data_IF_608637677927
#
_entry.id   IF_608637677927
#
_cell.length_a   1.000
_cell.length_b   1.000
_cell.length_c   1.000
_cell.angle_alpha   90.00
_cell.angle_beta   90.00
_cell.angle_gamma   90.00
#
_symmetry.space_group_name_H-M   'P 1'
#
loop_
_entity.id
_entity.type
_entity.pdbx_description
1 polymer ?
#
# COMPACT_ATOMS: atom_id res chain seq x y z
N UNK A 1 11.93 24.61 -3.92
CA UNK A 1 10.95 23.71 -4.12
C UNK A 1 9.83 24.36 -4.96
N UNK A 2 9.56 23.47 -5.60
CA UNK A 2 8.59 23.55 -6.96
C UNK A 2 7.37 22.35 -6.39
N UNK A 3 6.66 22.78 -7.35
CA UNK A 3 5.26 22.23 -7.75
C UNK A 3 5.36 20.79 -7.51
N UNK A 4 6.49 20.04 -7.94
CA UNK A 4 6.64 18.57 -8.09
C UNK A 4 7.01 18.34 -7.00
N UNK A 5 8.08 19.58 -6.30
CA UNK A 5 8.80 18.81 -4.90
C UNK A 5 7.64 18.46 -3.73
N UNK A 6 6.59 19.15 -4.11
CA UNK A 6 5.08 19.17 -3.20
C UNK A 6 4.02 17.91 -3.33
N UNK A 7 4.17 17.98 -4.37
CA UNK A 7 3.72 16.24 -4.93
C UNK A 7 4.55 15.11 -4.23
N UNK A 8 5.78 15.17 -4.33
CA UNK A 8 6.60 14.09 -4.08
C UNK A 8 6.42 14.18 -2.62
N UNK A 9 6.29 14.85 -2.00
CA UNK A 9 6.51 14.88 -0.34
C UNK A 9 4.98 14.36 0.09
N UNK A 10 3.80 14.92 -0.44
CA UNK A 10 2.60 13.82 -0.41
C UNK A 10 2.50 12.79 -0.33
N UNK A 11 2.82 12.20 -1.44
CA UNK A 11 3.08 10.84 -1.96
C UNK A 11 4.05 9.97 -0.99
N UNK A 12 5.50 10.62 -0.83
CA UNK A 12 6.16 10.08 0.36
C UNK A 12 5.66 9.78 1.84
N UNK A 13 4.97 10.88 2.14
CA UNK A 13 4.07 10.97 3.55
C UNK A 13 3.19 9.88 3.44
N UNK A 14 2.32 9.74 2.62
CA UNK A 14 1.44 8.69 2.58
C UNK A 14 2.38 7.30 2.53
N UNK A 15 3.51 7.08 1.64
CA UNK A 15 3.90 5.69 1.73
C UNK A 15 4.46 5.68 3.28
N UNK A 16 5.11 6.67 3.64
CA UNK A 16 5.64 6.48 5.18
C UNK A 16 4.84 5.61 6.12
N UNK A 17 3.53 6.20 6.41
CA UNK A 17 2.30 5.86 6.68
C UNK A 17 1.87 4.27 6.58
N UNK A 18 1.86 3.73 5.72
CA UNK A 18 1.53 2.72 4.81
C UNK A 18 3.19 1.71 5.21
N UNK A 19 3.91 2.48 5.72
CA UNK A 19 5.50 1.68 6.20
C UNK A 19 5.17 1.13 7.93
N UNK A 20 4.75 2.18 8.62
CA UNK A 20 4.81 2.27 9.85
C UNK A 20 3.20 1.38 10.03
N UNK A 21 2.12 0.99 9.35
CA UNK A 21 1.18 -0.14 9.23
C UNK A 21 1.78 -1.22 8.71
N UNK A 22 2.52 -1.52 7.86
CA UNK A 22 3.24 -3.09 7.70
C UNK A 22 4.23 -3.53 8.74
N UNK A 23 4.90 -2.14 9.39
CA UNK A 23 5.63 -2.59 10.42
C UNK A 23 4.91 -3.27 11.47
N UNK A 24 4.28 -2.51 11.66
CA UNK A 24 3.34 -3.46 13.12
C UNK A 24 2.58 -4.66 12.49
N UNK A 25 2.39 -4.99 11.36
CA UNK A 25 1.96 -6.14 10.84
C UNK A 25 2.92 -7.10 11.11
N UNK A 26 4.49 -7.06 10.61
CA UNK A 26 5.22 -7.68 10.55
C UNK A 26 5.77 -7.71 12.17
N UNK A 27 5.31 -7.19 13.10
CA UNK A 27 5.89 -7.58 14.26
C UNK A 27 4.70 -8.73 15.09
N UNK A 28 3.65 -8.62 14.30
CA UNK A 28 2.75 -10.01 15.38
C UNK A 28 2.95 -11.06 13.84
N UNK A 29 2.87 -11.14 12.94
CA UNK A 29 3.02 -12.32 11.38
C UNK A 29 4.16 -11.72 10.42
N UNK A 30 5.22 -11.98 10.68
CA UNK A 30 6.37 -12.31 10.31
C UNK A 30 6.54 -12.78 8.66
N UNK A 31 5.65 -13.97 8.23
CA UNK A 31 5.30 -14.24 6.72
C UNK A 31 3.79 -13.67 6.19
N UNK A 32 4.16 -12.69 5.29
CA UNK A 32 3.35 -13.12 4.01
C UNK A 32 4.09 -12.77 2.66
N UNK A 33 4.25 -13.68 1.79
CA UNK A 33 4.82 -14.40 0.65
C UNK A 33 4.38 -13.16 -0.62
N UNK A 34 3.56 -12.76 -0.97
CA UNK A 34 2.52 -11.68 -1.33
C UNK A 34 2.21 -10.69 -0.96
N UNK A 35 2.56 -9.01 -2.04
CA UNK A 35 1.86 -8.05 -1.38
C UNK A 35 1.45 -7.31 -2.78
N UNK A 36 0.35 -7.33 -2.64
CA UNK A 36 -0.74 -6.67 -3.76
C UNK A 36 -1.05 -5.19 -3.57
N UNK A 37 -1.10 -4.31 -5.26
CA UNK A 37 -1.36 -3.10 -4.87
C UNK A 37 -2.85 -3.08 -5.33
N UNK A 38 -4.16 -2.28 -4.65
CA UNK A 38 -5.24 -1.97 -4.96
C UNK A 38 -5.45 -1.20 -5.08
N UNK A 39 -6.88 -0.72 -5.83
CA UNK A 39 -7.56 0.66 -5.99
C UNK A 39 -6.98 1.18 -6.94
N UNK A 40 -7.30 2.86 -6.93
CA UNK A 40 -6.62 3.98 -7.71
C UNK A 40 -5.39 4.15 -7.59
N UNK A 41 -4.16 3.91 -6.92
CA UNK A 41 -3.07 3.83 -6.69
C UNK A 41 -2.23 2.90 -7.11
N UNK A 42 -2.64 1.62 -7.83
CA UNK A 42 -2.36 0.80 -8.45
C UNK A 42 -2.16 1.39 -9.96
N UNK A 43 -2.71 2.40 -10.40
CA UNK A 43 -2.44 3.06 -11.60
C UNK A 43 -1.06 3.72 -11.91
N UNK A 44 -0.48 4.33 -10.79
CA UNK A 44 0.68 5.06 -10.63
C UNK A 44 2.16 4.04 -10.06
N UNK A 45 2.62 3.29 -11.45
CA UNK A 45 3.68 2.91 -11.58
C UNK A 45 4.67 3.31 -10.61
N UNK A 46 4.79 4.95 -10.99
CA UNK A 46 6.13 5.66 -10.18
C UNK A 46 6.16 5.39 -8.36
N UNK A 47 4.59 5.62 -8.07
CA UNK A 47 4.50 4.93 -6.35
C UNK A 47 4.13 3.56 -5.95
N UNK A 48 4.08 2.92 -7.02
CA UNK A 48 3.85 0.90 -6.57
C UNK A 48 5.77 1.16 -6.77
N UNK A 49 6.48 1.92 -7.54
CA UNK A 49 8.32 1.04 -7.36
C UNK A 49 8.62 2.04 -6.14
N UNK A 50 8.20 3.20 -5.30
CA UNK A 50 8.74 3.77 -4.09
C UNK A 50 8.23 2.96 -3.13
N UNK A 51 7.19 2.88 -3.37
CA UNK A 51 6.50 1.62 -2.30
C UNK A 51 6.87 0.26 -2.33
N UNK A 52 7.40 -0.13 -3.20
CA UNK A 52 8.42 -1.82 -3.81
C UNK A 52 9.50 -1.22 -2.89
N UNK A 53 10.52 -0.23 -3.00
CA UNK A 53 11.83 0.06 -2.77
C UNK A 53 11.86 0.71 -1.37
N UNK A 54 10.65 1.12 -0.95
CA UNK A 54 10.42 1.83 0.96
C UNK A 54 10.36 0.27 1.58
N UNK A 55 9.62 -0.52 1.29
CA UNK A 55 8.80 -1.43 1.77
C UNK A 55 10.42 -2.89 1.91
N UNK A 56 11.29 -2.44 0.63
CA UNK A 56 12.22 -3.51 0.47
C UNK A 56 11.38 -4.65 -0.04
N UNK A 57 10.43 -4.89 -0.47
CA UNK A 57 9.68 -5.91 -1.27
C UNK A 57 9.09 -5.82 -2.61
N UNK A 58 8.87 -6.90 -3.00
CA UNK A 58 8.19 -7.16 -4.51
C UNK A 58 6.70 -6.86 -4.18
N UNK A 59 5.95 -5.71 -4.77
CA UNK A 59 4.64 -5.18 -5.38
C UNK A 59 4.00 -5.86 -6.32
N UNK A 60 3.43 -6.68 -6.23
CA UNK A 60 2.35 -6.83 -7.32
C UNK A 60 1.19 -6.51 -7.78
N UNK A 61 0.52 -6.18 -8.75
CA UNK A 61 -0.58 -5.67 -9.45
C UNK A 61 -1.08 -6.79 -10.15
N UNK A 62 -2.69 -6.61 -9.64
CA UNK A 62 -3.71 -7.84 -10.06
C UNK A 62 -4.27 -7.05 -11.95
N UNK A 63 -4.60 -8.08 -12.21
CA UNK A 63 -5.97 -7.49 -13.58
C UNK A 63 -6.78 -7.18 -12.43
N UNK A 64 -7.32 -5.74 -13.31
CA UNK A 64 -8.43 -4.94 -12.59
C UNK A 64 -8.39 -4.99 -11.36
N UNK A 65 -7.26 -4.57 -10.99
CA UNK A 65 -6.92 -4.13 -9.00
C UNK A 65 -7.57 -2.85 -8.65
N UNK A 66 -8.07 -1.68 -9.63
CA UNK A 66 -8.39 -0.65 -9.49
C UNK A 66 -9.99 -0.99 -8.73
N UNK A 67 -10.56 -2.10 -9.32
CA UNK A 67 -11.99 -2.44 -8.09
C UNK A 67 -12.01 -3.59 -7.40
N UNK A 68 -10.53 -3.97 -6.76
CA UNK A 68 -10.53 -4.62 -6.06
C UNK A 68 -11.56 -4.63 -4.74
N UNK A 69 -11.83 -3.74 -3.88
CA UNK A 69 -13.24 -3.59 -3.67
C UNK A 69 -14.18 -3.95 -3.62
N UNK A 70 -14.58 -3.04 -4.31
CA UNK A 70 -15.84 -3.49 -4.94
C UNK A 70 -16.52 -4.90 -6.14
N UNK A 71 -14.91 -5.98 -6.65
CA UNK A 71 -15.03 -6.97 -7.09
C UNK A 71 -15.46 -8.00 -5.74
N UNK A 72 -14.24 -7.92 -4.71
CA UNK A 72 -14.46 -8.22 -3.38
C UNK A 72 -16.46 -8.30 -2.66
N UNK A 73 -16.72 -7.38 -2.72
CA UNK A 73 -17.84 -7.33 -2.23
C UNK A 73 -19.02 -8.20 -3.19
N UNK A 74 -18.82 -7.95 -4.70
CA UNK A 74 -19.69 -8.95 -5.26
C UNK A 74 -19.69 -10.13 -5.07
N UNK A 75 -18.18 -10.74 -5.06
CA UNK A 75 -18.01 -11.49 -5.06
C UNK A 75 -18.36 -12.68 -3.31
N UNK A 76 -18.91 -11.70 -2.99
CA UNK A 76 -19.11 -12.40 -1.17
C UNK A 76 -20.40 -12.80 -1.55
N UNK A 77 -20.85 -11.17 -2.13
CA UNK A 77 -22.56 -11.68 -2.28
C UNK A 77 -23.42 -12.51 -3.18
N UNK A 78 -22.36 -12.96 -4.49
CA UNK A 78 -22.34 -14.53 -5.76
C UNK A 78 -22.51 -15.54 -4.26
N UNK A 79 -21.22 -15.17 -3.57
CA UNK A 79 -20.96 -16.54 -2.82
C UNK A 79 -22.26 -17.12 -1.70
N UNK A 80 -22.80 -15.93 -1.35
CA UNK A 80 -24.41 -15.85 -0.66
C UNK A 80 -25.45 -16.49 -1.85
N UNK A 81 -25.31 -16.27 -3.01
CA UNK A 81 -26.65 -16.77 -3.41
C UNK A 81 -26.65 -17.85 -2.92
N UNK A 82 -27.83 -19.25 -3.19
CA UNK A 82 -27.80 -20.26 -3.23
C UNK A 82 -28.51 -20.87 -4.57
N UNK A 83 -28.59 -19.58 -5.36
CA UNK A 83 -28.64 -20.29 -6.87
C UNK A 83 -27.40 -20.69 -7.76
N UNK A 84 -26.28 -20.22 -7.14
CA UNK A 84 -25.59 -20.34 -7.90
C UNK A 84 -24.54 -21.87 -7.50
N UNK A 85 -24.55 -22.79 -8.61
CA UNK A 85 -24.33 -24.25 -8.19
C UNK A 85 -23.03 -24.41 -7.81
N UNK A 86 -21.87 -23.86 -8.86
CA UNK A 86 -20.07 -23.94 -8.42
C UNK A 86 -19.57 -22.52 -7.87
N UNK A 87 -19.82 -22.06 -6.62
CA UNK A 87 -19.49 -21.49 -5.50
C UNK A 87 -17.96 -21.06 -5.62
N UNK A 88 -17.51 -22.32 -6.09
CA UNK A 88 -15.51 -22.64 -6.23
C UNK A 88 -15.04 -21.50 -7.30
N UNK A 89 -16.25 -21.41 -8.44
CA UNK A 89 -15.45 -20.25 -9.49
C UNK A 89 -15.30 -19.06 -9.16
N UNK A 90 -16.65 -18.50 -8.19
CA UNK A 90 -16.28 -17.46 -7.86
C UNK A 90 -15.25 -16.92 -7.31
N UNK A 91 -14.38 -17.60 -6.50
CA UNK A 91 -12.77 -17.25 -6.82
C UNK A 91 -12.38 -17.60 -7.08
N UNK A 92 -11.61 -16.92 -8.29
CA UNK A 92 -10.87 -17.09 -9.76
C UNK A 92 -9.23 -16.75 -8.76
N UNK A 93 -9.00 -17.75 -9.88
CA UNK A 93 -7.34 -17.29 -9.79
C UNK A 93 -6.91 -15.80 -9.63
N UNK A 94 -5.72 -15.57 -8.50
CA UNK A 94 -5.62 -13.67 -8.89
C UNK A 94 -4.20 -13.59 -9.78
N UNK A 95 -4.78 -13.26 -11.24
CA UNK A 95 -3.78 -12.86 -12.15
C UNK A 95 -3.27 -11.59 -11.99
N UNK A 96 -1.90 -11.99 -12.04
CA UNK A 96 -0.94 -10.59 -11.70
C UNK A 96 -0.91 -10.18 -13.24
N UNK A 97 -1.00 -8.98 -13.51
CA UNK A 97 -0.76 -8.25 -14.50
C UNK A 97 0.82 -7.32 -14.83
N UNK A 98 1.33 -7.08 -13.64
CA UNK A 98 2.70 -6.54 -13.18
C UNK A 98 3.26 -6.65 -12.08
N UNK A 99 4.54 -6.78 -11.97
CA UNK A 99 5.11 -7.06 -10.91
C UNK A 99 6.29 -5.87 -10.79
N UNK A 100 6.68 -5.48 -9.54
CA UNK A 100 7.56 -4.29 -8.95
C UNK A 100 8.75 -5.01 -7.84
N UNK A 101 10.21 -4.45 -8.58
CA UNK A 101 10.72 -4.64 -8.00
C UNK A 101 11.27 -3.67 -6.97
N UNK A 102 12.08 -3.75 -5.80
CA UNK A 102 12.83 -2.65 -4.97
C UNK A 102 13.75 -2.69 -5.75
N UNK A 103 13.84 -0.66 -5.92
CA UNK A 103 15.30 -0.43 -5.90
C UNK A 103 16.06 -0.01 -5.00
N UNK A 104 17.04 -0.89 -4.90
CA UNK A 104 17.61 -1.28 -3.47
C UNK A 104 19.03 0.56 -3.49
N UNK A 105 19.15 1.09 -4.60
CA UNK A 105 20.02 1.98 -4.52
C UNK A 105 19.17 3.33 -3.21
N UNK A 106 18.08 3.26 -3.81
CA UNK A 106 17.35 4.48 -3.22
C UNK A 106 16.75 4.19 -1.59
N UNK A 107 17.33 2.88 -1.39
CA UNK A 107 16.00 2.18 0.24
C UNK A 107 16.78 3.25 1.54
N UNK A 108 18.08 3.36 1.33
CA UNK A 108 18.94 3.44 2.65
C UNK A 108 18.78 5.03 2.96
N UNK A 109 18.41 5.96 1.64
CA UNK A 109 18.01 7.41 1.70
C UNK A 109 16.47 7.49 1.86
N UNK A 110 15.82 6.45 1.58
CA UNK A 110 13.98 6.64 1.94
C UNK A 110 13.87 6.40 3.64
N UNK A 111 14.66 4.96 3.95
CA UNK A 111 14.56 4.62 5.71
C UNK A 111 15.25 6.44 6.47
N UNK A 112 16.65 6.36 5.91
CA UNK A 112 16.57 7.98 6.85
C UNK A 112 15.57 8.87 6.86
N UNK A 113 15.02 9.07 5.29
CA UNK A 113 13.64 10.43 4.92
C UNK A 113 12.57 9.70 6.26
N UNK A 114 12.68 8.43 6.18
CA UNK A 114 11.15 7.87 6.97
C UNK A 114 11.33 8.17 8.48
N UNK A 115 12.62 8.12 9.40
CA UNK A 115 13.22 8.45 10.49
C UNK A 115 12.59 9.64 10.98
N UNK A 116 13.56 10.53 9.85
CA UNK A 116 12.98 12.25 10.28
C UNK A 116 11.51 12.44 10.18
N UNK A 117 10.76 12.05 9.19
CA UNK A 117 9.24 11.84 9.40
C UNK A 117 8.43 11.12 10.45
N UNK A 118 9.23 10.34 11.61
CA UNK A 118 8.62 9.96 12.76
C UNK A 118 8.40 10.64 13.77
N UNK A 119 9.83 11.41 13.64
CA UNK A 119 10.07 12.71 14.45
C UNK A 119 9.25 13.69 14.25
N UNK A 120 8.74 14.42 13.15
CA UNK A 120 8.31 15.49 13.12
C UNK A 120 6.87 15.10 12.97
N UNK A 121 6.39 13.65 12.76
CA UNK A 121 4.54 13.71 13.29
C UNK A 121 4.80 13.78 15.16
N UNK A 122 5.74 12.93 15.70
CA UNK A 122 5.40 13.05 17.13
C UNK A 122 5.81 14.86 17.62
N UNK A 123 6.33 15.49 17.02
CA UNK A 123 6.42 16.97 17.23
C UNK A 123 5.28 17.58 17.11
N UNK A 124 4.68 17.72 15.63
CA UNK A 124 3.42 18.02 15.20
C UNK A 124 2.03 17.26 16.34
N UNK A 125 1.88 16.21 16.70
CA UNK A 125 1.21 15.91 17.67
C UNK A 125 0.97 16.69 18.96
N UNK A 126 2.48 16.36 19.81
CA UNK A 126 2.09 17.64 20.70
C UNK A 126 1.88 19.04 20.58
N UNK A 127 2.00 19.76 19.43
CA UNK A 127 1.43 20.84 18.90
C UNK A 127 0.04 21.03 18.92
N UNK A 128 -0.18 19.62 18.03
CA UNK A 128 -1.93 19.65 18.01
C UNK A 128 -2.65 19.04 19.43
N UNK A 129 -2.27 18.91 20.05
CA UNK A 129 -2.90 18.73 21.57
C UNK A 129 -2.72 20.08 22.59
N UNK A 130 -1.83 20.86 21.99
CA UNK A 130 -1.84 22.14 22.87
C UNK A 130 -3.09 23.61 22.03
N UNK A 131 -3.19 22.77 20.70
CA UNK A 131 -4.00 24.02 20.19
C UNK A 131 -5.89 23.22 20.10
N UNK A 132 -5.90 22.29 21.01
CA UNK A 132 -7.57 21.26 21.72
C UNK A 132 -8.00 21.06 19.91
N UNK A 133 -7.35 20.71 19.24
CA UNK A 133 -8.11 19.89 17.92
C UNK A 133 -8.28 18.88 18.08
#
# INVERSE_FOLDING_TARGET
TNATDLQYAVIEGVSFGILDGVNSILKVNNNFDNIFMVGGGSKSSFWIELLASLLNRKLSVCEQSEFGAALGVARLAMYQDDTIDNKENIVSEIKISKTYEPNKDNIDLLLKRYSIWKDLYKSNNKVAQNLNF
#
